data_IF_240454397623
#
_entry.id   IF_240454397623
#
_cell.length_a   1.000
_cell.length_b   1.000
_cell.length_c   1.000
_cell.angle_alpha   90.00
_cell.angle_beta   90.00
_cell.angle_gamma   90.00
#
_symmetry.space_group_name_H-M   'P 1'
#
loop_
_entity.id
_entity.type
_entity.pdbx_description
1 polymer ?
#
# COMPACT_ATOMS: atom_id res chain seq x y z
N UNK A 1 -3.75 -30.77 -13.67
CA UNK A 1 -2.50 -31.12 -12.30
C UNK A 1 -1.27 -29.68 -13.13
N UNK A 2 -1.20 -29.80 -13.81
CA UNK A 2 0.78 -29.05 -14.55
C UNK A 2 -0.21 -27.59 -14.84
N UNK A 3 -1.03 -27.59 -15.34
CA UNK A 3 -1.64 -25.60 -15.57
C UNK A 3 -1.50 -25.23 -13.84
N UNK A 4 -1.85 -25.66 -12.87
CA UNK A 4 -2.39 -24.93 -11.73
C UNK A 4 -0.69 -24.62 -11.29
N UNK A 5 -0.25 -25.38 -11.30
CA UNK A 5 1.46 -25.45 -11.12
C UNK A 5 2.19 -24.31 -11.83
N UNK A 6 1.69 -24.12 -12.91
CA UNK A 6 2.46 -23.56 -13.84
C UNK A 6 1.91 -21.95 -13.67
N UNK A 7 0.48 -21.20 -13.15
CA UNK A 7 0.11 -20.49 -13.03
C UNK A 7 0.81 -20.34 -11.22
N UNK A 8 1.13 -20.78 -10.46
CA UNK A 8 1.33 -21.08 -9.10
C UNK A 8 2.69 -20.06 -9.23
N UNK A 9 3.72 -21.11 -10.16
CA UNK A 9 5.04 -20.50 -10.21
C UNK A 9 5.25 -19.10 -10.98
N UNK A 10 4.23 -18.92 -12.16
CA UNK A 10 4.33 -16.87 -12.72
C UNK A 10 4.02 -16.41 -11.34
N UNK A 11 2.62 -16.52 -10.51
CA UNK A 11 2.51 -15.69 -9.83
C UNK A 11 3.72 -15.26 -8.98
N UNK A 12 4.54 -16.72 -7.94
CA UNK A 12 5.85 -16.61 -7.67
C UNK A 12 6.58 -15.37 -8.41
N UNK A 13 6.81 -15.86 -9.30
CA UNK A 13 7.97 -15.36 -10.28
C UNK A 13 7.66 -13.90 -10.11
N UNK A 14 6.52 -13.51 -10.62
CA UNK A 14 6.04 -11.72 -10.88
C UNK A 14 6.53 -10.91 -9.39
N UNK A 15 6.33 -11.72 -8.22
CA UNK A 15 6.61 -10.88 -6.84
C UNK A 15 8.06 -10.71 -7.06
N UNK A 16 8.99 -11.75 -7.24
CA UNK A 16 10.36 -11.76 -7.52
C UNK A 16 10.73 -10.16 -7.89
N UNK A 17 10.23 -9.79 -8.98
CA UNK A 17 10.69 -8.98 -9.83
C UNK A 17 10.00 -7.17 -10.06
N UNK A 18 9.77 -7.26 -8.48
CA UNK A 18 8.83 -6.01 -7.97
C UNK A 18 9.88 -5.19 -7.32
N UNK A 19 10.20 -3.87 -7.81
CA UNK A 19 11.44 -3.35 -7.73
C UNK A 19 11.32 -3.15 -5.92
N UNK A 20 11.97 -3.85 -5.28
CA UNK A 20 12.14 -3.09 -3.68
C UNK A 20 12.72 -2.05 -3.48
N UNK A 21 11.62 -1.25 -3.39
CA UNK A 21 12.17 -0.24 -2.84
C UNK A 21 13.16 0.27 -1.66
N UNK A 22 14.71 0.59 -1.85
CA UNK A 22 15.55 0.69 -1.02
C UNK A 22 14.75 1.97 -0.06
N UNK A 23 14.47 1.53 1.32
CA UNK A 23 13.90 2.31 2.45
C UNK A 23 14.70 2.70 2.83
N UNK A 24 15.39 3.83 2.92
CA UNK A 24 16.55 4.51 3.72
C UNK A 24 16.23 4.49 5.16
N UNK A 25 15.40 4.97 5.58
CA UNK A 25 14.78 5.66 6.99
C UNK A 25 13.55 5.07 7.31
N UNK A 26 12.71 5.33 6.23
CA UNK A 26 10.46 4.76 6.46
C UNK A 26 10.01 5.05 5.36
N UNK A 27 8.77 3.71 4.87
CA UNK A 27 8.09 3.87 3.82
C UNK A 27 6.82 3.94 4.40
N UNK A 28 5.66 4.58 3.21
CA UNK A 28 4.33 4.51 3.78
C UNK A 28 3.90 4.27 2.56
N UNK A 29 3.26 2.84 2.62
CA UNK A 29 2.48 2.43 1.05
C UNK A 29 0.95 2.32 1.56
N UNK A 30 -0.02 2.87 0.32
CA UNK A 30 -1.81 3.33 0.68
C UNK A 30 -1.83 2.61 -0.64
N UNK A 31 -3.64 2.09 -0.65
CA UNK A 31 -3.99 2.59 -1.77
C UNK A 31 -4.15 3.68 -2.99
N UNK A 32 -3.59 4.87 -2.35
CA UNK A 32 -3.63 6.06 -3.54
C UNK A 32 -2.49 6.74 -3.10
N UNK A 33 -1.71 7.22 -4.19
CA UNK A 33 -0.63 7.61 -4.14
C UNK A 33 -0.70 9.14 -3.14
N UNK A 34 -1.90 9.88 -3.56
CA UNK A 34 -1.83 11.14 -2.05
C UNK A 34 -1.82 11.02 -1.04
N UNK A 35 -2.78 9.82 -0.39
CA UNK A 35 -2.96 9.37 1.08
C UNK A 35 -1.11 8.66 1.13
N UNK A 36 -0.47 7.71 0.48
CA UNK A 36 1.07 7.61 0.45
C UNK A 36 2.37 8.85 0.94
N UNK A 37 1.89 9.80 0.07
CA UNK A 37 2.55 11.39 -0.02
C UNK A 37 2.24 11.86 1.43
N UNK A 38 0.94 12.04 1.63
CA UNK A 38 0.60 12.60 3.12
C UNK A 38 1.40 11.95 4.09
N UNK A 39 1.45 10.47 4.30
CA UNK A 39 1.88 9.68 5.93
C UNK A 39 3.31 10.06 5.42
N UNK A 40 3.75 10.08 4.36
CA UNK A 40 5.65 9.96 4.13
C UNK A 40 5.54 11.95 4.81
N UNK A 41 4.85 12.59 4.80
CA UNK A 41 4.84 14.14 5.31
C UNK A 41 4.98 13.77 6.50
N UNK A 42 3.93 13.35 7.06
CA UNK A 42 3.90 13.14 8.47
C UNK A 42 5.43 12.83 9.02
N UNK A 43 5.90 11.69 8.38
CA UNK A 43 7.13 10.88 8.85
C UNK A 43 8.41 11.89 8.52
N UNK A 44 8.31 13.15 7.50
CA UNK A 44 9.20 13.69 7.79
C UNK A 44 9.11 14.83 8.35
N UNK A 45 8.10 15.19 8.84
CA UNK A 45 7.49 15.84 10.19
C UNK A 45 8.15 15.51 11.58
N UNK A 46 8.94 14.41 11.74
CA UNK A 46 8.90 13.95 13.08
C UNK A 46 8.00 13.08 13.77
N UNK A 47 6.58 12.82 12.94
CA UNK A 47 5.93 12.41 13.42
C UNK A 47 6.19 10.65 13.31
N UNK A 48 5.55 9.75 13.93
CA UNK A 48 5.84 8.50 14.42
C UNK A 48 4.75 7.78 13.11
N UNK A 49 5.50 6.27 13.38
CA UNK A 49 4.32 5.20 12.52
C UNK A 49 2.67 5.01 12.81
N UNK A 50 2.68 5.65 14.09
CA UNK A 50 1.48 6.01 14.20
C UNK A 50 0.64 7.14 13.83
N UNK A 51 1.11 8.07 13.94
CA UNK A 51 1.04 9.47 13.22
C UNK A 51 0.73 9.44 12.02
N UNK A 52 1.45 8.94 11.37
CA UNK A 52 1.68 8.38 9.75
C UNK A 52 0.26 7.79 9.31
N UNK A 53 0.17 6.49 9.95
CA UNK A 53 -1.39 5.57 9.64
C UNK A 53 -2.30 6.24 9.99
N UNK A 54 -2.69 7.28 10.84
CA UNK A 54 -3.44 7.88 11.29
C UNK A 54 -4.17 9.00 9.63
N UNK A 55 -2.96 9.60 9.57
CA UNK A 55 -3.11 10.83 8.91
C UNK A 55 -3.52 10.23 7.01
N UNK A 56 -2.86 8.70 6.83
CA UNK A 56 -3.13 7.92 5.72
C UNK A 56 -4.08 7.45 5.77
N UNK A 57 -5.35 6.90 6.89
CA UNK A 57 -6.66 6.14 7.04
C UNK A 57 -7.38 7.83 6.50
N UNK A 58 -7.38 8.99 6.86
CA UNK A 58 -8.28 9.74 7.18
C UNK A 58 -8.25 9.96 5.31
N UNK A 59 -6.67 10.45 4.82
CA UNK A 59 -6.39 11.17 3.49
C UNK A 59 -6.88 9.42 2.77
N UNK A 60 -6.92 8.81 2.73
CA UNK A 60 -7.66 7.19 1.94
C UNK A 60 -9.49 7.50 2.08
N UNK A 61 -9.91 7.86 3.27
CA UNK A 61 -10.88 7.69 2.93
C UNK A 61 -12.16 8.96 1.92
N UNK A 62 -11.08 10.06 1.96
CA UNK A 62 -11.52 10.65 1.12
C UNK A 62 -11.39 10.70 -0.47
N UNK A 63 -9.99 10.44 -0.64
CA UNK A 63 -9.26 9.82 -1.87
C UNK A 63 -9.71 8.80 -2.74
N UNK A 64 -9.65 7.80 -1.74
CA UNK A 64 -10.65 6.62 -1.92
C UNK A 64 -12.29 6.03 -1.39
N UNK A 65 -12.84 7.00 -1.53
CA UNK A 65 -14.35 6.79 -1.54
C UNK A 65 -15.30 5.83 -1.70
N UNK A 66 -14.49 5.13 -2.45
CA UNK A 66 -15.59 3.67 -3.32
C UNK A 66 -15.01 2.59 -2.87
N UNK A 67 -13.50 2.66 -1.84
CA UNK A 67 -13.34 1.81 -1.54
C UNK A 67 -14.14 1.09 -0.02
N UNK A 68 -15.03 2.01 0.37
CA UNK A 68 -16.21 1.64 1.20
C UNK A 68 -16.81 0.44 0.75
N UNK A 69 -17.30 1.31 -0.65
CA UNK A 69 -18.44 0.12 -1.66
C UNK A 69 -18.46 -1.04 -1.72
N UNK A 70 -16.63 -1.54 -1.75
CA UNK A 70 -16.71 -2.48 -2.25
C UNK A 70 -16.15 -3.27 -1.29
N UNK A 71 -15.97 -2.53 0.21
CA UNK A 71 -15.54 -3.48 1.59
C UNK A 71 -16.79 -4.13 2.19
N UNK A 72 -18.37 -3.45 1.73
CA UNK A 72 -19.53 -4.11 1.72
C UNK A 72 -20.19 -5.43 1.05
N UNK A 73 -19.43 -5.76 -0.35
CA UNK A 73 -19.70 -6.66 -1.17
C UNK A 73 -18.93 -8.01 -1.22
N UNK A 74 -17.91 -8.45 0.12
CA UNK A 74 -17.85 -9.60 0.14
C UNK A 74 -18.13 -9.75 1.72
#
# INVERSE_FOLDING_TARGET
MPLFTYICILLLASRLFAPAASIARAAVVSGSRESSEIGAEVLRSGGNAADAAVAVSMALGVANLLALVWAERL
#
